data_IF_002184720618
#
_entry.id   IF_002184720618
#
_cell.length_a   1.000
_cell.length_b   1.000
_cell.length_c   1.000
_cell.angle_alpha   90.00
_cell.angle_beta   90.00
_cell.angle_gamma   90.00
#
_symmetry.space_group_name_H-M   'P 1'
#
loop_
_entity.id
_entity.type
_entity.pdbx_description
1 polymer ?
#
# COMPACT_ATOMS: atom_id res chain seq x y z
N UNK A 1 -16.12 -27.71 -7.36
CA UNK A 1 -15.55 -26.77 -8.17
C UNK A 1 -13.76 -26.32 -7.07
N UNK A 2 -12.41 -26.03 -7.64
CA UNK A 2 -11.76 -25.68 -7.20
C UNK A 2 -11.47 -24.16 -7.32
N UNK A 3 -11.74 -23.20 -6.09
CA UNK A 3 -11.84 -21.91 -6.21
C UNK A 3 -10.43 -21.10 -6.98
N UNK A 4 -10.47 -20.25 -8.00
CA UNK A 4 -9.97 -19.43 -8.50
C UNK A 4 -8.50 -18.53 -7.29
N UNK A 5 -7.19 -18.37 -7.72
CA UNK A 5 -6.51 -17.51 -6.95
C UNK A 5 -6.81 -16.54 -6.56
N UNK A 6 -7.74 -15.51 -7.24
CA UNK A 6 -8.35 -14.58 -7.37
C UNK A 6 -9.42 -14.88 -7.17
N UNK A 7 -9.88 -13.79 -6.44
CA UNK A 7 -11.44 -14.33 -5.96
C UNK A 7 -12.49 -12.48 -5.52
N UNK A 8 -13.89 -12.65 -5.93
CA UNK A 8 -14.47 -11.35 -5.20
C UNK A 8 -15.23 -12.10 -4.07
N UNK A 9 -14.81 -11.34 -2.42
CA UNK A 9 -15.79 -11.37 -1.25
C UNK A 9 -16.47 -10.70 -0.99
N UNK A 10 -17.67 -10.86 -1.24
CA UNK A 10 -18.89 -9.95 -0.70
C UNK A 10 -19.02 -9.64 1.13
N UNK A 11 -18.61 -8.90 1.20
CA UNK A 11 -18.72 -8.63 2.76
C UNK A 11 -18.70 -7.42 3.42
N UNK A 12 -19.56 -7.54 4.36
CA UNK A 12 -20.49 -6.47 5.32
C UNK A 12 -19.36 -6.28 6.52
N UNK A 13 -19.47 -4.57 6.86
CA UNK A 13 -18.79 -4.39 7.75
C UNK A 13 -19.91 -4.74 9.56
N UNK A 14 -18.89 -5.45 10.24
CA UNK A 14 -18.97 -5.91 10.84
C UNK A 14 -18.46 -5.28 12.52
N UNK A 15 -17.30 -4.35 12.59
CA UNK A 15 -16.99 -3.26 13.19
C UNK A 15 -16.10 -2.01 12.71
N UNK A 16 -16.30 -0.62 13.17
CA UNK A 16 -16.12 0.08 12.57
C UNK A 16 -14.87 0.78 14.30
N UNK A 17 -13.43 0.82 13.94
CA UNK A 17 -12.90 1.46 14.86
C UNK A 17 -11.97 2.64 14.43
N UNK A 18 -12.18 4.01 15.39
CA UNK A 18 -11.31 5.11 14.82
C UNK A 18 -9.89 4.83 15.94
N UNK A 19 -8.93 5.00 15.03
CA UNK A 19 -7.57 4.26 15.69
C UNK A 19 -7.02 5.57 15.79
N UNK A 20 -6.80 6.26 15.33
CA UNK A 20 -6.43 8.10 15.12
C UNK A 20 -6.90 9.18 14.34
N UNK A 21 -6.72 10.41 14.32
CA UNK A 21 -7.61 11.18 13.56
C UNK A 21 -7.90 10.80 12.32
N UNK A 22 -6.79 10.46 11.62
CA UNK A 22 -7.06 10.05 9.94
C UNK A 22 -7.08 8.56 9.37
N UNK A 23 -7.13 7.67 11.01
CA UNK A 23 -7.13 6.35 10.52
C UNK A 23 -8.16 5.86 10.92
N UNK A 24 -9.41 5.04 9.80
CA UNK A 24 -10.22 4.18 10.66
C UNK A 24 -10.17 2.90 10.08
N UNK A 25 -10.21 1.65 11.41
CA UNK A 25 -10.21 0.24 10.65
C UNK A 25 -12.02 0.12 10.33
N UNK A 26 -11.81 -0.80 9.03
CA UNK A 26 -13.14 -1.68 8.61
C UNK A 26 -12.45 -2.91 9.18
N UNK A 27 -13.86 -3.79 9.96
CA UNK A 27 -13.46 -5.24 10.25
C UNK A 27 -14.20 -5.95 9.20
N UNK A 28 -14.56 -6.24 8.28
CA UNK A 28 -15.27 -6.88 7.76
C UNK A 28 -15.50 -8.78 7.98
N UNK A 29 -16.79 -8.92 7.27
CA UNK A 29 -17.16 -10.69 7.93
C UNK A 29 -18.11 -10.79 6.39
N UNK A 30 -17.72 -12.11 5.75
CA UNK A 30 -18.36 -12.60 5.27
C UNK A 30 -18.17 -13.97 5.13
N UNK A 31 -19.07 -14.84 4.54
CA UNK A 31 -19.22 -16.46 4.76
C UNK A 31 -17.53 -17.23 3.92
N UNK A 32 -17.70 -16.49 2.42
CA UNK A 32 -16.18 -16.74 1.97
C UNK A 32 -14.85 -16.74 2.84
N UNK A 33 -14.84 -15.88 4.27
CA UNK A 33 -13.76 -14.77 4.32
C UNK A 33 -12.83 -15.89 4.72
N UNK A 34 -13.45 -17.10 5.10
CA UNK A 34 -12.37 -18.33 5.23
C UNK A 34 -11.70 -19.18 4.09
N UNK A 35 -11.79 -19.02 3.29
CA UNK A 35 -10.87 -18.76 1.71
C UNK A 35 -10.05 -17.84 1.48
N UNK A 36 -9.94 -16.64 2.29
CA UNK A 36 -9.35 -15.43 1.82
C UNK A 36 -8.00 -15.61 2.11
N UNK A 37 -7.03 -14.98 1.11
CA UNK A 37 -5.57 -15.48 1.13
C UNK A 37 -5.02 -14.77 2.03
N UNK A 38 -4.28 -15.14 3.04
CA UNK A 38 -3.33 -14.07 3.58
C UNK A 38 -1.85 -14.31 3.16
N UNK A 39 -1.23 -13.75 1.88
CA UNK A 39 0.18 -13.30 2.26
C UNK A 39 1.12 -12.98 2.66
N UNK A 40 0.41 -12.14 3.34
CA UNK A 40 1.33 -11.03 4.37
C UNK A 40 1.62 -9.55 4.05
N UNK A 41 2.49 -9.52 4.75
CA UNK A 41 3.33 -7.64 4.32
C UNK A 41 2.72 -7.22 3.87
N UNK A 42 2.70 -6.44 2.77
CA UNK A 42 2.45 -5.21 2.00
C UNK A 42 0.70 -5.60 0.87
N UNK A 43 0.49 -6.91 1.05
CA UNK A 43 -0.73 -7.57 0.27
C UNK A 43 -1.99 -6.24 -0.02
N UNK A 44 -1.57 -6.38 -1.22
CA UNK A 44 -3.24 -5.04 -1.79
C UNK A 44 -3.87 -5.93 -2.03
N UNK A 45 -5.08 -5.57 -2.03
CA UNK A 45 -6.43 -5.59 -2.47
C UNK A 45 -7.32 -4.51 -3.24
N UNK A 46 -8.48 -5.13 -4.15
CA UNK A 46 -9.51 -3.98 -4.59
C UNK A 46 -10.58 -3.89 -4.02
N UNK A 47 -10.75 -3.13 -3.25
CA UNK A 47 -12.14 -2.73 -3.04
C UNK A 47 -13.00 -2.12 -3.66
N UNK A 48 -14.53 -2.68 -4.07
CA UNK A 48 -15.41 -2.01 -4.81
C UNK A 48 -16.50 -1.32 -4.08
N UNK A 49 -16.60 -0.12 -4.00
CA UNK A 49 -17.72 0.90 -2.93
C UNK A 49 -19.06 1.10 -4.12
N UNK A 50 -20.22 0.48 -3.18
CA UNK A 50 -21.37 0.98 -3.93
C UNK A 50 -21.25 2.83 -3.65
N UNK A 51 -22.17 2.90 -4.88
CA UNK A 51 -22.13 4.76 -5.06
C UNK A 51 -23.69 5.02 -5.00
N UNK A 52 -24.20 5.86 -4.94
CA UNK A 52 -25.54 6.76 -4.88
C UNK A 52 -25.98 5.77 -6.56
N UNK A 53 -25.60 5.86 -7.32
CA UNK A 53 -26.04 5.01 -8.56
C UNK A 53 -25.43 4.24 -9.46
N UNK A 54 -24.39 3.31 -8.48
CA UNK A 54 -23.68 1.85 -8.76
C UNK A 54 -23.55 0.97 -7.78
N UNK A 55 -24.73 0.20 -7.80
CA UNK A 55 -24.45 -1.50 -6.51
C UNK A 55 -23.54 -1.68 -6.91
N UNK A 56 -22.97 -2.59 -5.87
CA UNK A 56 -22.06 -3.35 -6.13
C UNK A 56 -22.57 -4.97 -6.98
N UNK A 57 -23.79 -5.40 -6.69
CA UNK A 57 -24.67 -5.99 -7.44
C UNK A 57 -24.25 -5.79 -9.20
N UNK A 58 -23.76 -4.72 -9.62
CA UNK A 58 -23.79 -4.56 -10.86
C UNK A 58 -22.21 -5.06 -11.16
N UNK A 59 -21.88 -5.50 -10.55
CA UNK A 59 -19.68 -5.51 -10.34
C UNK A 59 -19.78 -7.30 -11.61
N UNK A 60 -19.34 -7.37 -12.43
CA UNK A 60 -19.26 -8.13 -13.31
C UNK A 60 -18.16 -8.98 -12.70
N UNK A 61 -18.78 -10.17 -12.31
CA UNK A 61 -18.18 -11.41 -11.58
C UNK A 61 -17.30 -12.74 -12.24
N UNK A 62 -16.53 -12.85 -12.44
CA UNK A 62 -16.30 -13.95 -13.78
C UNK A 62 -14.49 -13.76 -14.52
N UNK A 63 -14.55 -14.50 -15.23
CA UNK A 63 -12.97 -14.58 -15.77
C UNK A 63 -12.30 -13.31 -16.53
N UNK A 64 -13.60 -12.73 -17.11
CA UNK A 64 -13.45 -11.28 -18.03
C UNK A 64 -14.02 -10.20 -17.05
N UNK A 65 -13.89 -10.23 -15.70
CA UNK A 65 -14.40 -8.84 -14.92
C UNK A 65 -13.94 -7.68 -14.99
N UNK A 66 -12.82 -7.38 -15.64
CA UNK A 66 -12.57 -6.28 -15.81
C UNK A 66 -12.97 -5.61 -17.01
N UNK A 67 -12.49 -6.45 -18.31
CA UNK A 67 -13.29 -5.83 -19.18
C UNK A 67 -14.75 -5.55 -19.53
N UNK A 68 -15.33 -6.48 -18.57
CA UNK A 68 -16.91 -6.06 -18.20
C UNK A 68 -16.86 -4.61 -17.33
N UNK A 69 -16.29 -4.82 -16.48
CA UNK A 69 -16.07 -3.40 -15.64
C UNK A 69 -15.75 -2.26 -16.33
N UNK A 70 -14.47 -1.86 -17.41
CA UNK A 70 -14.18 -0.91 -18.07
C UNK A 70 -15.37 -0.45 -19.02
N UNK A 71 -16.17 -1.80 -19.26
CA UNK A 71 -17.52 -1.11 -20.37
C UNK A 71 -18.75 -0.74 -19.49
N UNK A 72 -18.77 -0.76 -18.45
CA UNK A 72 -19.64 0.18 -17.62
C UNK A 72 -19.98 1.53 -18.32
N UNK A 73 -20.72 1.96 -17.97
CA UNK A 73 -20.83 3.75 -18.35
C UNK A 73 -20.43 4.29 -16.64
N UNK A 74 -19.71 5.28 -16.91
CA UNK A 74 -18.84 5.87 -15.59
C UNK A 74 -20.61 5.67 -14.25
N UNK A 75 -21.50 6.12 -14.36
CA UNK A 75 -22.68 6.07 -13.56
C UNK A 75 -22.82 5.31 -12.77
N UNK A 76 -22.48 4.15 -13.60
CA UNK A 76 -23.16 2.96 -13.48
C UNK A 76 -21.91 1.31 -13.08
N UNK A 77 -20.77 2.05 -12.92
CA UNK A 77 -19.68 1.74 -12.86
C UNK A 77 -19.15 2.05 -11.22
N UNK A 78 -19.13 0.65 -10.56
CA UNK A 78 -18.35 0.70 -8.84
C UNK A 78 -17.29 1.02 -8.49
N UNK A 79 -17.08 2.19 -7.58
CA UNK A 79 -15.56 2.71 -7.80
C UNK A 79 -14.59 1.15 -7.08
N UNK A 80 -13.28 1.53 -8.13
CA UNK A 80 -12.45 0.65 -7.34
C UNK A 80 -11.45 1.42 -6.39
N UNK A 81 -10.98 0.63 -5.46
CA UNK A 81 -9.79 1.64 -4.87
C UNK A 81 -8.98 -0.07 -4.46
N UNK A 82 -7.57 1.10 -4.16
CA UNK A 82 -6.80 0.23 -3.65
C UNK A 82 -6.02 0.20 -2.00
N UNK A 83 -6.65 -0.73 -1.32
CA UNK A 83 -6.07 -0.94 -0.20
C UNK A 83 -5.25 -1.97 0.47
N UNK A 84 -4.98 -2.03 1.52
CA UNK A 84 -3.51 -3.41 2.18
C UNK A 84 -5.06 -3.75 3.29
N UNK A 85 -4.21 -5.56 2.76
CA UNK A 85 -5.18 -6.24 3.67
C UNK A 85 -4.26 -6.17 5.14
N UNK A 86 -4.88 -5.48 6.22
CA UNK A 86 -4.30 -5.22 7.82
C UNK A 86 -3.84 -6.53 8.43
N UNK A 87 -5.15 -7.55 8.63
CA UNK A 87 -5.29 -8.46 9.45
C UNK A 87 -5.99 -9.44 9.04
N UNK A 88 -6.46 -10.40 9.35
CA UNK A 88 -6.86 -11.85 8.40
C UNK A 88 -7.08 -12.60 9.53
N UNK A 89 -8.53 -12.99 10.15
CA UNK A 89 -9.50 -14.06 10.91
C UNK A 89 -9.79 -14.92 10.66
N UNK A 90 -9.09 -15.86 9.89
CA UNK A 90 -9.98 -17.05 8.84
C UNK A 90 -11.19 -17.74 9.84
N UNK A 91 -10.77 -18.18 10.88
CA UNK A 91 -11.52 -18.57 12.29
C UNK A 91 -12.64 -17.95 12.78
N UNK A 92 -12.47 -16.37 12.27
CA UNK A 92 -13.77 -15.75 12.54
C UNK A 92 -14.44 -14.90 11.64
N UNK A 93 -13.97 -15.67 10.07
CA UNK A 93 -14.52 -15.24 8.97
C UNK A 93 -14.38 -13.70 8.88
N UNK A 94 -13.10 -13.02 9.28
CA UNK A 94 -12.74 -11.77 9.08
C UNK A 94 -11.53 -11.05 9.07
N UNK A 95 -11.84 -9.87 8.01
CA UNK A 95 -11.15 -9.08 7.74
C UNK A 95 -10.85 -7.83 7.76
N UNK A 96 -9.41 -7.03 8.50
CA UNK A 96 -8.83 -5.41 9.13
C UNK A 96 -8.72 -4.77 7.35
N UNK A 97 -9.58 -3.53 7.09
CA UNK A 97 -8.62 -2.68 6.69
C UNK A 97 -8.78 -1.53 7.16
N UNK A 98 -7.45 -1.02 7.20
CA UNK A 98 -7.46 0.28 7.64
C UNK A 98 -7.30 1.26 6.59
N UNK A 99 -8.29 2.31 6.28
CA UNK A 99 -8.69 2.94 5.95
C UNK A 99 -7.90 4.47 6.24
N UNK A 100 -7.55 5.46 5.06
CA UNK A 100 -7.41 6.99 5.60
C UNK A 100 -8.40 7.64 5.26
N UNK A 101 -8.93 8.15 6.81
CA UNK A 101 -10.01 9.58 6.32
C UNK A 101 -9.19 10.67 5.79
N UNK A 102 -9.20 11.20 4.44
CA UNK A 102 -8.95 12.78 4.40
C UNK A 102 -10.40 13.09 3.72
N UNK A 103 -9.85 14.63 3.87
CA UNK A 103 -11.14 15.69 3.33
C UNK A 103 -11.36 15.14 1.52
N UNK A 104 -12.89 15.68 1.72
CA UNK A 104 -13.54 14.20 1.04
C UNK A 104 -13.34 14.76 -0.63
N UNK A 105 -12.19 13.47 -0.89
CA UNK A 105 -12.15 13.85 -2.27
C UNK A 105 -12.72 12.25 -3.18
N UNK A 106 -14.06 12.14 -3.24
CA UNK A 106 -14.34 10.94 -4.07
C UNK A 106 -14.87 10.14 -3.30
N UNK A 107 -15.63 8.99 -4.02
CA UNK A 107 -16.80 7.99 -3.78
C UNK A 107 -16.13 7.20 -2.51
N UNK A 108 -15.03 6.70 -2.40
CA UNK A 108 -14.78 6.07 -1.40
C UNK A 108 -14.00 6.66 -0.46
N UNK A 109 -13.73 7.90 0.08
CA UNK A 109 -13.37 9.00 1.18
C UNK A 109 -14.99 9.57 1.37
N UNK A 110 -16.29 9.38 1.27
CA UNK A 110 -17.52 9.71 0.88
C UNK A 110 -18.02 8.02 2.26
N UNK A 111 -17.56 7.15 1.06
CA UNK A 111 -18.23 5.90 1.96
C UNK A 111 -17.40 5.87 3.25
N UNK A 112 -15.58 6.48 3.10
CA UNK A 112 -15.19 6.06 4.72
C UNK A 112 -16.08 6.66 6.09
N UNK A 113 -16.64 7.60 5.21
CA UNK A 113 -17.21 8.91 6.24
C UNK A 113 -18.12 8.30 6.92
N UNK A 114 -19.04 8.20 6.09
CA UNK A 114 -20.78 7.68 6.26
C UNK A 114 -21.40 6.33 6.93
N UNK A 115 -19.65 5.33 6.03
CA UNK A 115 -20.12 4.09 6.67
C UNK A 115 -20.76 3.40 7.64
N UNK A 116 -21.47 2.14 8.14
CA UNK A 116 -22.12 2.25 9.19
C UNK A 116 -22.00 0.09 9.31
N UNK A 117 -22.14 0.13 10.28
CA UNK A 117 -22.10 -1.75 10.37
C UNK A 117 -23.33 -2.23 9.38
N UNK A 118 -22.88 -3.26 8.68
CA UNK A 118 -24.28 -3.67 7.89
C UNK A 118 -23.94 -3.15 6.45
N UNK A 119 -23.37 -2.16 5.82
CA UNK A 119 -22.77 -1.75 4.44
C UNK A 119 -22.05 -2.68 4.24
N UNK A 120 -22.34 -3.28 3.05
CA UNK A 120 -21.49 -3.94 1.99
C UNK A 120 -20.29 -3.56 1.00
N UNK A 121 -19.13 -3.92 1.15
CA UNK A 121 -18.60 -4.45 -0.41
C UNK A 121 -18.01 -5.42 -0.87
N UNK A 122 -17.52 -5.48 -2.08
CA UNK A 122 -16.76 -6.02 -2.96
C UNK A 122 -15.01 -6.24 -2.39
N UNK A 123 -14.62 -6.97 -2.08
CA UNK A 123 -13.38 -7.33 -2.15
C UNK A 123 -12.48 -8.38 -3.22
N UNK A 124 -12.07 -7.30 -4.02
CA UNK A 124 -10.86 -8.64 -4.74
C UNK A 124 -9.72 -9.07 -4.24
N UNK A 125 -9.56 -10.08 -3.67
CA UNK A 125 -8.40 -10.25 -2.78
C UNK A 125 -7.70 -11.87 -3.35
N UNK A 126 -6.94 -12.18 -3.04
CA UNK A 126 -6.30 -13.70 -2.65
C UNK A 126 -6.63 -14.56 -2.49
N UNK A 127 -6.93 -15.87 -2.70
CA UNK A 127 -7.55 -16.80 -1.99
C UNK A 127 -6.53 -17.99 -1.84
N UNK A 128 -7.05 -18.92 -0.50
CA UNK A 128 -6.01 -19.92 0.71
C UNK A 128 -5.99 -20.52 -0.84
N UNK A 129 -6.12 -20.54 -2.28
CA UNK A 129 -5.74 -21.63 -3.37
C UNK A 129 -4.74 -21.05 -4.28
N UNK A 130 -4.18 -20.15 -3.68
CA UNK A 130 -3.24 -19.01 -4.49
C UNK A 130 -1.85 -19.78 -4.19
N UNK A 131 -0.91 -20.63 -5.12
CA UNK A 131 -0.13 -20.88 -4.85
C UNK A 131 1.28 -20.20 -6.09
N UNK A 132 1.99 -19.33 -5.29
CA UNK A 132 3.18 -18.64 -5.54
C UNK A 132 3.25 -17.09 -5.50
N UNK A 133 4.26 -16.55 -6.15
CA UNK A 133 4.54 -14.87 -5.71
C UNK A 133 2.89 -14.33 -5.52
N UNK A 134 2.58 -13.76 -4.58
CA UNK A 134 1.12 -12.55 -4.71
C UNK A 134 1.12 -11.53 -5.66
N UNK A 135 0.65 -11.52 -6.40
CA UNK A 135 0.36 -10.30 -7.37
C UNK A 135 -0.12 -8.95 -6.37
N UNK A 136 -0.26 -9.11 -5.10
CA UNK A 136 -0.03 -7.84 -4.21
C UNK A 136 0.84 -7.47 -3.56
N UNK A 137 1.83 -8.28 -3.71
CA UNK A 137 2.86 -8.09 -2.23
C UNK A 137 4.33 -7.53 -3.60
N UNK A 138 5.14 -6.59 -2.95
CA UNK A 138 6.21 -5.71 -3.19
C UNK A 138 7.24 -5.68 -2.45
N UNK A 139 6.76 -5.59 -1.03
CA UNK A 139 7.94 -5.54 -0.14
C UNK A 139 8.94 -7.48 -0.42
N UNK A 140 9.93 -7.20 -1.08
CA UNK A 140 10.53 -8.15 -1.39
C UNK A 140 12.09 -8.01 -1.46
N UNK A 141 12.62 -7.90 0.29
CA UNK A 141 13.83 -8.00 0.63
C UNK A 141 14.60 -8.51 -0.26
N UNK A 142 16.14 -8.48 -0.77
CA UNK A 142 17.15 -9.84 -0.70
C UNK A 142 17.03 -10.60 0.27
N UNK A 143 17.03 -11.86 0.28
CA UNK A 143 17.73 -12.69 1.19
C UNK A 143 18.52 -12.44 2.48
N UNK A 144 19.69 -11.63 2.34
CA UNK A 144 20.75 -11.16 2.64
C UNK A 144 20.47 -9.34 3.15
N UNK A 145 20.37 -8.62 4.01
CA UNK A 145 19.68 -7.56 3.90
C UNK A 145 20.18 -6.99 5.41
N UNK A 146 21.64 -6.05 5.10
CA UNK A 146 22.16 -5.36 6.40
C UNK A 146 21.24 -4.25 6.66
N UNK A 147 20.22 -3.42 6.00
CA UNK A 147 19.28 -2.65 6.56
C UNK A 147 18.35 -2.31 5.62
N UNK A 148 17.17 -1.79 6.63
CA UNK A 148 15.73 -2.02 5.74
C UNK A 148 15.69 -0.46 5.57
N UNK A 149 14.96 0.17 4.40
CA UNK A 149 14.69 1.65 4.52
C UNK A 149 12.71 1.39 4.35
N UNK A 150 11.68 1.72 5.38
CA UNK A 150 10.03 1.88 4.99
C UNK A 150 10.27 3.22 4.98
N UNK A 151 9.40 3.69 3.95
CA UNK A 151 8.81 5.39 3.83
C UNK A 151 7.46 5.34 2.93
N UNK A 152 6.84 6.40 3.83
CA UNK A 152 5.83 6.58 3.00
C UNK A 152 4.84 7.80 3.54
N UNK A 153 3.61 8.12 2.95
CA UNK A 153 2.73 9.19 3.56
C UNK A 153 1.83 7.49 4.45
N UNK A 154 0.60 8.43 4.85
CA UNK A 154 -0.45 7.47 5.50
C UNK A 154 -1.04 6.61 4.61
N UNK A 155 -1.44 7.01 3.41
CA UNK A 155 -1.69 6.32 2.61
C UNK A 155 -0.94 4.27 2.48
N UNK A 156 0.69 4.53 2.72
CA UNK A 156 1.63 3.61 3.02
C UNK A 156 1.61 2.97 4.04
N UNK A 157 0.86 3.69 5.43
CA UNK A 157 1.06 3.04 6.58
C UNK A 157 0.62 1.63 7.23
N UNK A 158 -0.59 1.24 6.65
CA UNK A 158 -1.29 0.38 6.96
C UNK A 158 -0.16 -0.94 6.23
N UNK A 159 0.49 -0.78 4.98
CA UNK A 159 1.65 -1.59 4.60
C UNK A 159 2.62 -1.90 5.32
N UNK A 160 3.45 -0.61 5.61
CA UNK A 160 4.13 -0.68 6.64
C UNK A 160 3.99 -0.93 8.22
N UNK A 161 2.86 -0.46 8.87
CA UNK A 161 3.10 -1.38 9.94
C UNK A 161 2.84 -3.70 9.79
N UNK A 162 2.31 -3.86 8.83
CA UNK A 162 2.12 -5.29 8.69
C UNK A 162 3.56 -5.88 8.48
N UNK A 163 4.37 -5.15 7.89
CA UNK A 163 6.02 -5.04 7.26
C UNK A 163 6.40 -5.52 8.69
N UNK A 164 6.34 -4.25 9.25
CA UNK A 164 6.80 -4.29 11.01
C UNK A 164 6.58 -5.26 11.28
N UNK A 165 5.00 -5.86 11.86
CA UNK A 165 4.46 -6.88 12.42
C UNK A 165 5.29 -8.20 11.90
N UNK A 166 5.48 -7.98 10.62
CA UNK A 166 6.00 -9.74 10.41
C UNK A 166 7.81 -10.01 10.28
N UNK A 167 8.27 -8.50 10.58
CA UNK A 167 9.62 -8.66 10.12
C UNK A 167 10.20 -9.59 11.35
N UNK A 168 11.20 -10.30 11.27
CA UNK A 168 11.62 -10.84 12.53
C UNK A 168 12.67 -9.80 13.19
N UNK A 169 12.34 -10.16 14.45
CA UNK A 169 12.94 -9.00 15.61
C UNK A 169 14.33 -8.43 15.73
N UNK A 170 15.29 -9.36 14.85
CA UNK A 170 16.46 -8.84 14.69
C UNK A 170 16.83 -7.65 13.30
N UNK A 171 15.63 -8.35 12.53
CA UNK A 171 15.59 -6.90 11.29
C UNK A 171 15.80 -5.73 11.46
N UNK A 172 16.98 -5.17 11.30
CA UNK A 172 17.29 -3.48 11.64
C UNK A 172 16.84 -2.42 10.24
N UNK A 173 16.52 -1.41 10.40
CA UNK A 173 16.26 -0.49 9.61
C UNK A 173 15.45 1.00 10.46
N UNK A 174 15.04 1.38 9.35
CA UNK A 174 14.18 2.82 9.81
C UNK A 174 13.51 2.95 8.53
N UNK A 175 11.95 3.03 10.06
CA UNK A 175 11.15 4.26 9.26
C UNK A 175 10.87 5.80 8.75
N UNK A 176 10.20 6.03 8.16
CA UNK A 176 10.03 7.52 7.91
C UNK A 176 8.54 7.72 7.11
N UNK A 177 7.81 7.96 8.05
CA UNK A 177 6.54 8.55 7.79
C UNK A 177 6.20 9.54 8.17
N UNK A 178 5.54 10.55 6.88
CA UNK A 178 4.81 11.71 6.99
C UNK A 178 3.06 11.59 7.28
N UNK A 179 2.50 11.94 8.32
CA UNK A 179 1.30 11.84 8.24
C UNK A 179 0.38 13.59 8.34
N UNK A 180 -0.96 13.16 8.62
CA UNK A 180 -1.79 14.61 8.22
C UNK A 180 -1.58 15.26 9.88
N UNK A 181 -1.96 14.69 10.70
CA UNK A 181 -1.87 15.21 12.12
C UNK A 181 -0.75 14.45 13.01
N UNK A 182 -0.71 15.75 14.03
CA UNK A 182 0.39 14.79 15.62
C UNK A 182 -0.33 13.63 16.23
N UNK A 183 -1.98 13.86 15.57
CA UNK A 183 -2.83 12.96 16.41
C UNK A 183 -2.77 11.33 16.01
N UNK A 184 -1.72 11.41 14.78
CA UNK A 184 -1.80 10.08 14.00
C UNK A 184 0.10 9.09 14.10
N UNK A 185 1.10 10.33 14.75
CA UNK A 185 2.15 9.88 15.27
C UNK A 185 2.26 8.66 16.02
N UNK A 186 1.24 7.77 17.14
CA UNK A 186 1.42 6.47 17.11
C UNK A 186 0.73 5.63 16.23
N UNK A 187 0.15 5.60 15.14
CA UNK A 187 -0.61 4.61 14.15
C UNK A 187 0.59 3.46 14.32
N UNK A 188 1.76 3.80 13.87
CA UNK A 188 2.66 2.42 13.61
C UNK A 188 3.23 1.65 15.04
N UNK A 189 2.83 0.29 14.79
CA UNK A 189 3.46 -0.58 15.74
C UNK A 189 5.18 0.20 15.74
N UNK A 190 5.33 -0.79 17.31
CA UNK A 190 7.09 -1.01 17.63
C UNK A 190 7.94 -1.86 17.01
N UNK A 191 8.59 -2.19 16.32
CA UNK A 191 9.87 -2.85 16.24
C UNK A 191 10.89 -2.77 16.64
N UNK A 192 11.73 -3.28 17.59
CA UNK A 192 12.47 -3.48 18.47
C UNK A 192 14.01 -3.19 17.60
N UNK A 193 14.34 -3.68 16.61
CA UNK A 193 15.37 -3.30 15.53
C UNK A 193 15.43 -1.66 14.44
N UNK A 194 14.16 -0.99 14.41
CA UNK A 194 13.76 -0.05 13.66
C UNK A 194 13.89 1.64 14.10
N UNK A 195 14.72 2.27 14.00
CA UNK A 195 14.29 3.76 14.16
C UNK A 195 13.31 4.55 13.83
N UNK A 196 12.45 5.13 14.11
CA UNK A 196 10.96 6.08 14.06
C UNK A 196 11.44 7.34 13.43
N UNK A 197 11.31 7.96 12.44
CA UNK A 197 11.23 9.26 11.73
C UNK A 197 9.97 9.52 11.45
N UNK A 198 9.29 9.88 12.24
CA UNK A 198 7.90 10.23 12.00
C UNK A 198 7.33 11.28 12.53
N UNK A 199 7.05 12.41 11.13
CA UNK A 199 6.08 13.58 11.51
C UNK A 199 4.86 13.82 10.78
N UNK A 200 3.71 14.59 11.84
CA UNK A 200 3.13 15.46 11.09
C UNK A 200 3.10 16.71 9.98
N UNK A 201 2.48 16.84 8.78
CA UNK A 201 2.31 17.65 8.52
C UNK A 201 1.90 19.14 9.09
N UNK A 202 3.16 19.87 9.19
CA UNK A 202 2.45 21.23 9.54
C UNK A 202 1.93 22.51 9.00
N UNK A 203 2.01 21.99 7.97
CA UNK A 203 1.02 23.10 6.31
C UNK A 203 1.14 22.10 5.29
N UNK A 204 -0.24 22.59 4.43
CA UNK A 204 -0.34 21.86 3.43
C UNK A 204 0.26 21.76 1.91
N UNK A 205 1.04 23.37 2.30
CA UNK A 205 2.21 23.83 1.21
C UNK A 205 3.73 22.87 1.80
N UNK A 206 3.64 22.31 2.60
CA UNK A 206 5.11 21.50 3.36
C UNK A 206 4.71 20.17 3.05
N UNK A 207 3.60 19.66 2.09
CA UNK A 207 3.55 18.56 1.91
C UNK A 207 4.75 17.84 1.26
N UNK A 208 4.95 16.33 2.09
CA UNK A 208 5.90 15.82 1.66
C UNK A 208 7.35 16.39 1.83
N UNK A 209 7.55 17.30 2.28
CA UNK A 209 8.87 17.73 2.89
C UNK A 209 9.46 17.11 4.02
N UNK A 210 8.71 16.84 4.75
CA UNK A 210 9.22 16.10 5.92
C UNK A 210 9.90 14.74 5.15
N UNK A 211 9.07 13.99 4.29
CA UNK A 211 9.19 12.46 4.09
C UNK A 211 10.65 12.67 2.98
N UNK A 212 10.79 13.83 2.48
CA UNK A 212 11.64 13.73 1.41
C UNK A 212 13.15 14.15 2.17
N UNK A 213 13.04 14.99 2.88
CA UNK A 213 14.24 15.30 3.10
C UNK A 213 14.77 14.50 4.48
N UNK A 214 14.02 13.55 5.38
CA UNK A 214 14.03 12.59 5.75
C UNK A 214 15.02 11.45 5.28
N UNK A 215 14.35 10.69 4.33
CA UNK A 215 14.75 9.86 3.54
C UNK A 215 16.50 10.10 2.84
N UNK A 216 16.34 11.11 2.54
CA UNK A 216 17.65 11.76 1.46
C UNK A 216 18.49 11.35 2.64
N UNK A 217 18.35 12.06 4.45
CA UNK A 217 18.87 12.30 5.12
C UNK A 217 19.69 10.19 6.25
N UNK A 218 18.61 10.00 5.67
CA UNK A 218 18.83 8.18 6.38
C UNK A 218 19.15 7.73 5.74
N UNK A 219 19.22 8.01 4.22
CA UNK A 219 19.82 7.00 3.10
C UNK A 219 21.38 7.36 2.41
N UNK A 220 21.76 8.35 2.90
CA UNK A 220 23.52 8.75 3.14
C UNK A 220 23.80 8.05 4.03
N UNK A 221 23.12 8.06 5.39
CA UNK A 221 23.75 7.29 6.60
C UNK A 221 23.30 5.26 6.16
N UNK A 222 22.69 5.07 5.51
CA UNK A 222 22.48 3.56 5.79
C UNK A 222 22.99 3.08 4.32
N UNK A 223 23.18 3.75 3.23
CA UNK A 223 23.85 3.19 1.47
C UNK A 223 25.26 3.43 2.12
N UNK A 224 25.81 2.56 1.51
CA UNK A 224 27.30 2.65 1.45
C UNK A 224 27.82 3.51 0.35
N UNK A 225 28.87 4.13 -0.19
CA UNK A 225 28.75 5.45 -0.88
C UNK A 225 28.77 4.31 -2.37
N UNK A 226 27.95 4.71 -3.27
CA UNK A 226 27.77 4.29 -4.21
C UNK A 226 27.81 5.13 -6.05
N UNK A 227 28.85 4.50 -6.79
CA UNK A 227 28.36 5.43 -8.21
C UNK A 227 26.89 5.40 -8.52
N UNK A 228 26.05 6.63 -8.73
CA UNK A 228 24.78 6.44 -9.04
C UNK A 228 24.61 5.94 -10.31
N UNK A 229 23.55 5.42 -10.71
CA UNK A 229 22.96 5.03 -12.24
C UNK A 229 21.94 6.04 -12.85
N UNK A 230 22.10 5.50 -14.59
CA UNK A 230 21.24 6.69 -15.22
C UNK A 230 19.84 6.29 -15.05
N UNK A 231 19.01 7.65 -14.19
CA UNK A 231 17.74 7.04 -13.85
C UNK A 231 16.78 7.68 -14.55
N UNK A 232 15.62 6.48 -15.75
CA UNK A 232 14.58 6.74 -16.76
C UNK A 232 13.94 7.69 -15.99
N UNK A 233 13.90 9.16 -16.59
CA UNK A 233 12.45 9.66 -16.60
C UNK A 233 11.40 9.24 -17.01
N UNK A 234 10.39 9.54 -15.38
CA UNK A 234 8.60 8.59 -15.81
C UNK A 234 7.92 9.83 -15.45
N UNK A 235 6.97 10.05 -16.92
CA UNK A 235 6.06 10.97 -16.86
C UNK A 235 4.94 10.77 -16.03
N UNK A 236 5.05 11.03 -14.43
CA UNK A 236 3.82 10.67 -13.73
C UNK A 236 2.30 11.28 -13.70
N UNK A 237 2.58 12.07 -14.73
CA UNK A 237 1.68 12.29 -15.30
C UNK A 237 0.69 11.85 -16.37
N UNK A 238 1.29 10.94 -17.05
CA UNK A 238 1.01 9.67 -18.14
C UNK A 238 1.20 8.17 -17.56
N UNK A 239 1.68 8.32 -16.68
CA UNK A 239 2.28 6.66 -16.47
C UNK A 239 2.58 6.64 -14.86
N UNK A 240 2.24 5.20 -14.86
CA UNK A 240 2.30 4.73 -12.87
C UNK A 240 3.72 4.31 -12.91
N UNK A 241 4.11 5.25 -11.87
CA UNK A 241 5.10 4.62 -11.29
C UNK A 241 4.78 3.42 -10.11
N UNK A 242 5.87 1.88 -10.85
CA UNK A 242 5.72 1.00 -10.04
C UNK A 242 6.91 0.05 -10.55
N UNK A 243 7.89 0.50 -9.94
CA UNK A 243 9.21 -0.74 -10.00
C UNK A 243 9.66 -1.39 -8.67
N UNK A 244 9.59 -2.58 -8.61
CA UNK A 244 9.87 -3.13 -7.69
C UNK A 244 11.34 -4.27 -8.19
N UNK A 245 12.07 -4.60 -7.29
CA UNK A 245 12.91 -5.82 -7.38
C UNK A 245 12.66 -6.71 -8.53
N UNK A 246 11.56 -7.25 -8.36
CA UNK A 246 11.28 -8.35 -9.32
C UNK A 246 11.05 -8.35 -10.97
N UNK A 247 10.72 -6.92 -11.41
CA UNK A 247 10.61 -6.43 -12.76
C UNK A 247 11.78 -4.96 -12.78
N UNK A 248 12.52 -4.96 -12.01
CA UNK A 248 13.44 -3.95 -12.16
C UNK A 248 14.55 -4.60 -13.13
N UNK A 249 14.52 -3.57 -14.11
CA UNK A 249 16.27 -3.63 -15.31
C UNK A 249 17.23 -3.85 -14.45
N UNK A 250 18.12 -4.92 -14.50
CA UNK A 250 19.41 -4.72 -14.10
C UNK A 250 19.41 -6.59 -13.42
N UNK A 251 19.15 -7.49 -14.46
CA UNK A 251 19.25 -9.00 -14.10
C UNK A 251 18.76 -9.48 -13.03
N UNK A 252 18.81 -11.44 -12.42
CA UNK A 252 18.22 -11.91 -11.20
C UNK A 252 18.13 -11.14 -9.82
N UNK A 253 17.02 -11.12 -9.33
CA UNK A 253 17.04 -10.85 -7.67
C UNK A 253 18.70 -10.67 -6.96
N UNK A 254 18.60 -9.61 -6.17
CA UNK A 254 20.16 -9.47 -5.50
C UNK A 254 19.49 -10.56 -4.31
N UNK A 255 21.04 -11.58 -4.04
CA UNK A 255 21.47 -12.26 -2.89
C UNK A 255 21.53 -11.44 -1.95
N UNK A 256 22.37 -10.88 -1.51
CA UNK A 256 22.55 -9.84 -1.02
C UNK A 256 22.70 -8.63 -0.94
N UNK A 257 21.77 -7.12 -0.58
CA UNK A 257 21.91 -5.62 -0.35
C UNK A 257 22.54 -5.26 0.90
N UNK A 258 23.73 -4.43 1.16
CA UNK A 258 23.27 -3.10 1.66
C UNK A 258 22.30 -2.58 2.61
N UNK A 259 21.60 -2.16 1.83
CA UNK A 259 20.34 -1.43 2.17
C UNK A 259 19.26 -2.12 1.30
N UNK A 260 18.45 -2.22 1.73
CA UNK A 260 16.83 -2.63 1.19
C UNK A 260 15.96 -1.57 1.19
N UNK A 261 15.17 -1.00 -0.06
CA UNK A 261 14.43 0.17 -0.08
C UNK A 261 12.94 0.23 0.06
N UNK A 262 12.12 0.47 0.62
CA UNK A 262 10.44 0.00 0.20
C UNK A 262 9.76 1.58 0.31
N UNK A 263 9.24 2.14 -0.30
CA UNK A 263 8.70 3.70 -0.52
C UNK A 263 7.61 3.46 -1.76
N UNK A 264 6.54 3.84 -0.72
CA UNK A 264 4.95 4.42 -1.75
C UNK A 264 4.00 5.23 -0.83
N UNK A 265 3.23 6.05 -1.63
CA UNK A 265 2.71 7.41 -0.98
C UNK A 265 2.40 7.89 -2.59
N UNK A 266 2.44 9.40 -2.36
CA UNK A 266 2.20 10.02 -3.36
C UNK A 266 3.36 9.84 -4.78
N UNK A 267 2.64 10.45 -5.74
CA UNK A 267 3.56 9.33 -7.10
C UNK A 267 4.87 10.76 -7.54
N UNK A 268 5.06 11.78 -7.38
CA UNK A 268 5.68 12.62 -7.26
C UNK A 268 6.66 12.91 -6.75
N UNK A 269 6.33 12.53 -4.96
CA UNK A 269 6.99 12.43 -3.67
C UNK A 269 7.76 11.13 -3.99
N UNK A 270 7.32 10.23 -4.52
CA UNK A 270 8.09 8.90 -4.68
C UNK A 270 9.06 8.85 -6.07
N UNK A 271 8.52 9.40 -7.35
CA UNK A 271 9.88 10.20 -8.54
C UNK A 271 10.79 10.70 -7.87
N UNK A 272 10.50 11.59 -7.22
CA UNK A 272 11.66 12.55 -5.96
C UNK A 272 12.72 11.56 -5.48
N UNK A 273 12.80 11.02 -4.74
CA UNK A 273 12.97 9.76 -3.62
C UNK A 273 13.56 8.39 -4.70
N UNK A 274 13.06 7.97 -6.11
CA UNK A 274 13.76 7.18 -7.24
C UNK A 274 14.62 8.13 -7.78
N UNK A 275 14.52 9.28 -7.93
CA UNK A 275 15.64 9.91 -8.47
C UNK A 275 16.99 10.47 -7.71
N UNK A 276 16.76 10.78 -6.03
CA UNK A 276 17.74 10.61 -5.25
C UNK A 276 18.62 8.87 -4.66
N UNK A 277 17.33 8.12 -4.58
CA UNK A 277 18.40 6.98 -3.94
C UNK A 277 19.33 6.06 -5.25
N UNK A 278 18.52 6.18 -6.35
CA UNK A 278 19.12 5.42 -7.46
C UNK A 278 19.94 6.29 -8.42
N UNK A 279 20.06 7.42 -8.13
CA UNK A 279 20.97 8.21 -9.18
C UNK A 279 21.80 9.31 -8.56
N UNK A 280 21.67 9.67 -7.21
CA UNK A 280 22.66 10.38 -6.27
C UNK A 280 23.47 9.61 -5.46
N UNK A 281 22.61 8.57 -4.68
CA UNK A 281 23.19 7.73 -3.52
C UNK A 281 23.84 6.66 -3.90
N UNK A 282 22.98 5.99 -5.32
CA UNK A 282 23.54 4.55 -5.96
C UNK A 282 23.03 3.69 -5.69
N UNK A 283 22.01 3.18 -4.74
CA UNK A 283 21.12 2.23 -4.47
C UNK A 283 21.03 1.70 -5.86
N UNK A 284 21.41 0.33 -5.36
CA UNK A 284 20.89 -0.98 -7.10
C UNK A 284 19.56 -1.25 -6.75
N UNK A 285 18.78 -0.87 -8.29
CA UNK A 285 17.26 -1.06 -8.55
C UNK A 285 16.84 -1.96 -7.71
N UNK A 286 17.70 -3.34 -8.07
CA UNK A 286 17.13 -4.49 -7.47
C UNK A 286 16.63 -4.89 -6.01
N UNK A 287 17.37 -3.53 -5.40
CA UNK A 287 17.08 -3.42 -4.03
C UNK A 287 16.21 -2.34 -3.52
N UNK A 288 15.70 -2.00 -4.53
CA UNK A 288 14.29 -0.65 -3.93
C UNK A 288 13.25 -0.96 -4.43
N UNK A 289 11.96 -1.21 -3.78
CA UNK A 289 10.65 -0.94 -4.33
C UNK A 289 9.92 0.82 -4.26
N UNK A 290 9.64 1.63 -5.43
CA UNK A 290 8.93 2.40 -5.74
C UNK A 290 7.43 2.48 -6.17
N UNK A 291 6.68 2.49 -5.67
CA UNK A 291 5.08 2.81 -5.88
C UNK A 291 4.16 3.98 -5.96
N UNK A 292 4.19 4.64 -6.35
CA UNK A 292 3.01 6.06 -6.53
C UNK A 292 1.55 5.45 -6.39
N UNK A 293 1.36 5.33 -5.14
CA UNK A 293 -0.24 4.68 -4.44
C UNK A 293 -1.35 5.66 -5.08
N UNK A 294 -1.18 6.81 -5.09
CA UNK A 294 -2.12 8.14 -5.18
C UNK A 294 -1.13 9.40 -5.41
N UNK A 295 -2.19 10.24 -6.76
CA UNK A 295 -1.28 11.48 -6.69
C UNK A 295 -2.41 12.85 -6.68
N UNK A 296 -1.77 13.95 -6.39
CA UNK A 296 -2.42 15.10 -5.86
C UNK A 296 -2.98 15.50 -6.92
N UNK A 297 -4.48 16.23 -6.72
CA UNK A 297 -5.37 16.44 -7.73
C UNK A 297 -6.01 15.29 -8.95
N UNK A 298 -5.67 14.52 -8.56
CA UNK A 298 -6.07 13.17 -9.38
C UNK A 298 -6.87 11.88 -8.74
N UNK A 299 -8.20 11.79 -9.06
CA UNK A 299 -8.73 10.57 -8.80
C UNK A 299 -8.28 9.22 -9.07
N UNK A 300 -8.19 8.18 -8.48
CA UNK A 300 -7.69 7.06 -9.31
C UNK A 300 -9.32 6.17 -10.22
N UNK A 301 -9.27 6.10 -11.31
CA UNK A 301 -10.34 5.97 -12.40
C UNK A 301 -10.21 4.64 -12.54
#
# INVERSE_FOLDING_TARGET
MTRPALDFFRVSVSAITDLTPSFRRFTFRGDDLAEYGDPGFDQRVKILFPTDTASIDTMPTGPDWYEGWRALSPDARPVMRTYTTRAVRPALREVDIDMVAHDVLGPASAWIADARIGDEVLILAPTTAHTGVSYGIDFVPPADTDAILLAGDETAAPAIAVILEQLPADARGTVVLELPTTGDLDYLPHHPGFERRIAARAHEDERHSHLISTVEETAARLAPAGIGAEVEEIDVDADILWEVPRTAKGGAALKRAPLYAWLAGEASAIKTLRRHLVGTVGVDRRAVAFMGYWRLGRSEN
#
